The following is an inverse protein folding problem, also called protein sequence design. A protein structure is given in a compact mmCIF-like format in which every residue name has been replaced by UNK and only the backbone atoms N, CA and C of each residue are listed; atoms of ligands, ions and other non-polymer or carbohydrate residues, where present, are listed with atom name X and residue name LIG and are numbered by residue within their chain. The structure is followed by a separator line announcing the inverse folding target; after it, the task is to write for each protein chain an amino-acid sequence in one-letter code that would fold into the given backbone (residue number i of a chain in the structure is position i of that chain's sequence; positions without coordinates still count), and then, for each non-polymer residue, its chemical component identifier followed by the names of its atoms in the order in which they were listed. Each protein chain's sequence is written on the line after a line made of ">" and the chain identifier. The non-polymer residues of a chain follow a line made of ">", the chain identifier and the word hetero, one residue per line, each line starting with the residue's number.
data_IF_338270082119
#
_entry.id   IF_338270082119
#
_cell.length_a   1.000
_cell.length_b   1.000
_cell.length_c   1.000
_cell.angle_alpha   90.00
_cell.angle_beta   90.00
_cell.angle_gamma   90.00
#
_symmetry.space_group_name_H-M   'P 1'
#
loop_
_entity.id
_entity.type
_entity.pdbx_description
1 polymer ?
#
# COMPACT_ATOMS: atom_id res chain seq x y z
N UNK A 1 -26.23 -26.71 19.38
CA UNK A 1 -24.93 -27.41 19.24
C UNK A 1 -24.60 -28.40 18.20
N UNK A 2 -25.52 -28.30 17.06
CA UNK A 2 -24.95 -29.60 16.18
C UNK A 2 -24.31 -29.15 15.21
N UNK A 3 -24.70 -27.44 14.98
CA UNK A 3 -24.09 -27.08 14.17
C UNK A 3 -22.64 -26.48 13.62
N UNK A 4 -21.99 -26.24 15.08
CA UNK A 4 -20.58 -25.75 14.68
C UNK A 4 -19.78 -27.02 14.58
N UNK A 5 -20.12 -28.43 14.86
CA UNK A 5 -19.57 -29.68 15.02
C UNK A 5 -19.75 -29.61 13.14
N UNK A 6 -21.12 -29.52 12.42
CA UNK A 6 -21.05 -29.59 10.68
C UNK A 6 -20.18 -28.91 9.94
N UNK A 7 -19.95 -28.05 10.82
CA UNK A 7 -18.85 -26.61 10.02
C UNK A 7 -17.86 -27.06 10.82
N UNK A 8 -16.99 -27.67 11.26
CA UNK A 8 -16.00 -28.05 11.84
C UNK A 8 -15.70 -29.56 11.04
N UNK A 9 -16.52 -29.99 10.30
CA UNK A 9 -16.60 -31.24 9.66
C UNK A 9 -15.82 -30.80 8.13
N UNK A 10 -16.85 -29.67 7.86
CA UNK A 10 -16.60 -29.40 6.69
C UNK A 10 -15.38 -29.04 6.18
N UNK A 11 -14.89 -28.35 7.21
CA UNK A 11 -13.20 -27.62 7.56
C UNK A 11 -12.12 -28.77 7.40
N UNK A 12 -12.24 -29.70 8.81
CA UNK A 12 -11.66 -30.47 7.87
C UNK A 12 -11.74 -31.61 7.21
N UNK A 13 -12.39 -31.69 6.45
CA UNK A 13 -12.60 -32.34 4.90
C UNK A 13 -12.09 -31.63 4.11
N UNK A 14 -12.24 -30.06 4.15
CA UNK A 14 -11.12 -29.49 2.68
C UNK A 14 -9.08 -29.37 3.18
N UNK A 15 -9.24 -29.24 4.67
CA UNK A 15 -7.64 -29.94 4.38
C UNK A 15 -7.31 -31.23 4.59
N UNK A 16 -7.63 -31.91 4.07
CA UNK A 16 -7.39 -33.45 3.48
C UNK A 16 -7.65 -33.57 2.47
N UNK A 17 -8.06 -32.51 1.54
CA UNK A 17 -8.02 -32.69 -0.11
C UNK A 17 -6.31 -32.50 -0.87
N UNK A 18 -6.00 -33.25 -1.40
CA UNK A 18 -4.71 -33.24 -1.59
C UNK A 18 -5.17 -32.52 -2.92
N UNK A 19 -4.00 -31.60 -3.37
CA UNK A 19 -3.93 -30.79 -4.35
C UNK A 19 -3.81 -30.57 -6.03
N UNK A 20 -3.53 -32.23 -6.27
CA UNK A 20 -3.73 -32.80 -7.24
C UNK A 20 -5.02 -32.90 -7.95
N UNK A 21 -5.88 -32.65 -7.50
CA UNK A 21 -7.44 -32.95 -7.64
C UNK A 21 -8.59 -31.69 -8.04
N UNK A 22 -7.61 -30.40 -7.75
CA UNK A 22 -8.31 -28.94 -8.28
C UNK A 22 -8.56 -28.56 -9.75
N UNK A 23 -9.19 -29.80 -10.54
CA UNK A 23 -9.31 -29.50 -11.78
C UNK A 23 -10.83 -29.49 -12.56
N UNK A 24 -12.02 -30.01 -11.58
CA UNK A 24 -13.62 -29.95 -11.83
C UNK A 24 -13.92 -28.94 -11.45
N UNK A 25 -14.37 -27.48 -11.55
CA UNK A 25 -14.80 -26.55 -11.50
C UNK A 25 -16.52 -26.13 -10.96
N UNK A 26 -17.69 -27.36 -11.05
CA UNK A 26 -18.49 -27.72 -10.91
C UNK A 26 -18.93 -27.29 -9.06
N UNK A 27 -18.45 -28.29 -8.55
CA UNK A 27 -18.68 -28.98 -6.97
C UNK A 27 -18.46 -28.22 -6.16
N UNK A 28 -17.52 -27.24 -6.66
CA UNK A 28 -16.60 -25.93 -5.38
C UNK A 28 -17.35 -24.78 -5.35
N UNK A 29 -18.39 -24.77 -6.59
CA UNK A 29 -19.02 -23.29 -6.62
C UNK A 29 -20.17 -23.82 -5.67
N UNK A 30 -20.97 -25.08 -5.94
CA UNK A 30 -21.68 -25.46 -5.02
C UNK A 30 -22.04 -25.34 -3.18
N UNK A 31 -20.59 -25.76 -3.02
CA UNK A 31 -19.89 -25.47 -1.38
C UNK A 31 -19.63 -24.18 -1.08
N UNK A 32 -19.24 -23.56 -2.01
CA UNK A 32 -19.11 -22.25 -1.90
C UNK A 32 -20.43 -21.10 -1.78
N UNK A 33 -20.89 -21.83 -2.55
CA UNK A 33 -22.45 -21.35 -2.19
C UNK A 33 -23.24 -21.67 -0.90
N UNK A 34 -23.24 -22.84 -0.86
CA UNK A 34 -23.76 -23.28 0.67
C UNK A 34 -23.02 -22.73 1.59
N UNK A 35 -21.72 -22.37 1.48
CA UNK A 35 -21.22 -21.94 2.62
C UNK A 35 -21.98 -20.29 2.82
N UNK A 36 -21.66 -20.06 1.81
CA UNK A 36 -22.08 -18.17 2.16
C UNK A 36 -23.50 -18.63 2.20
N UNK A 37 -24.56 -19.24 2.07
CA UNK A 37 -26.09 -19.61 1.95
C UNK A 37 -26.07 -19.48 3.98
N UNK A 38 -25.12 -20.33 4.24
CA UNK A 38 -25.25 -20.76 5.72
C UNK A 38 -24.99 -19.82 6.69
N UNK A 39 -23.68 -18.68 6.25
CA UNK A 39 -23.14 -17.78 6.97
C UNK A 39 -24.66 -16.36 6.80
N UNK A 40 -25.03 -16.16 6.07
CA UNK A 40 -25.80 -15.33 5.66
C UNK A 40 -27.45 -15.76 6.35
N UNK A 41 -27.26 -17.11 6.83
CA UNK A 41 -28.63 -17.80 7.58
C UNK A 41 -28.39 -17.35 9.03
N UNK A 42 -27.15 -17.63 9.46
CA UNK A 42 -26.51 -17.07 10.89
C UNK A 42 -26.89 -15.60 11.25
N UNK A 43 -26.19 -14.55 10.24
CA UNK A 43 -26.26 -13.05 9.99
C UNK A 43 -27.77 -13.14 10.07
N UNK A 44 -28.52 -13.59 9.95
CA UNK A 44 -29.88 -12.98 9.89
C UNK A 44 -30.57 -13.54 11.03
N UNK A 45 -30.27 -14.84 11.95
CA UNK A 45 -30.71 -14.99 13.34
C UNK A 45 -29.96 -14.01 14.02
N UNK A 46 -29.10 -13.61 14.23
CA UNK A 46 -28.15 -12.53 15.13
C UNK A 46 -29.02 -11.38 14.79
N UNK A 47 -29.05 -11.01 13.64
CA UNK A 47 -30.20 -9.16 13.49
C UNK A 47 -31.69 -9.44 13.51
N UNK A 48 -32.22 -10.36 14.49
CA UNK A 48 -33.31 -10.69 14.60
C UNK A 48 -33.73 -9.29 15.35
N UNK A 49 -34.41 -8.14 14.77
CA UNK A 49 -34.84 -7.06 15.72
C UNK A 49 -35.84 -7.03 17.18
N UNK A 50 -35.77 -6.77 18.14
CA UNK A 50 -36.95 -7.10 19.71
C UNK A 50 -37.74 -6.16 18.63
N UNK A 51 -38.83 -6.77 18.44
CA UNK A 51 -40.11 -6.01 18.35
C UNK A 51 -40.29 -4.73 18.96
N UNK A 52 -40.85 -3.85 19.12
CA UNK A 52 -41.23 -2.78 20.07
C UNK A 52 -42.78 -3.32 20.28
N UNK A 53 -42.90 -3.69 21.67
CA UNK A 53 -44.26 -3.13 22.51
C UNK A 53 -44.57 -1.85 22.99
N UNK A 54 -45.63 -1.28 22.38
CA UNK A 54 -46.66 -0.18 22.74
C UNK A 54 -47.01 0.10 24.15
N UNK A 55 -47.28 1.15 24.10
CA UNK A 55 -47.94 1.84 25.16
C UNK A 55 -47.61 2.08 26.92
N UNK A 56 -47.56 3.11 27.36
CA UNK A 56 -48.62 4.46 27.06
C UNK A 56 -48.28 5.35 28.11
N UNK A 57 -49.15 6.94 28.10
CA UNK A 57 -49.08 7.77 28.99
C UNK A 57 -47.95 9.52 28.83
N UNK A 58 -48.81 9.75 29.32
CA UNK A 58 -48.47 11.27 29.03
C UNK A 58 -48.35 12.69 29.84
N UNK A 59 -48.43 13.62 29.87
CA UNK A 59 -47.63 14.60 30.71
C UNK A 59 -47.82 15.48 31.63
N UNK A 60 -46.75 16.28 31.78
CA UNK A 60 -46.90 18.29 31.98
C UNK A 60 -45.37 18.44 32.60
N UNK A 61 -45.33 19.98 32.70
CA UNK A 61 -43.75 20.67 32.56
C UNK A 61 -43.83 21.28 33.98
N UNK A 62 -42.38 22.08 33.60
CA UNK A 62 -41.99 23.38 34.23
C UNK A 62 -42.16 24.01 35.57
N UNK A 63 -41.33 23.77 35.88
CA UNK A 63 -40.99 25.41 36.95
C UNK A 63 -39.62 25.63 38.19
N UNK A 64 -38.67 26.26 37.93
CA UNK A 64 -37.49 26.86 38.30
C UNK A 64 -38.30 27.20 39.92
N UNK A 65 -37.55 27.98 40.42
CA UNK A 65 -35.98 28.65 41.19
C UNK A 65 -35.48 28.66 42.05
N UNK A 66 -34.33 29.20 42.22
CA UNK A 66 -33.79 29.84 43.98
C UNK A 66 -32.92 28.94 44.83
N UNK A 67 -31.75 29.60 45.29
CA UNK A 67 -30.51 30.93 45.59
C UNK A 67 -29.46 30.61 46.58
N UNK A 68 -28.95 31.80 46.50
CA UNK A 68 -27.85 31.85 47.54
C UNK A 68 -26.41 31.35 47.27
N UNK A 69 -25.58 31.82 46.88
CA UNK A 69 -24.95 33.45 46.69
C UNK A 69 -24.34 33.50 48.18
N UNK A 70 -22.92 33.68 48.43
CA UNK A 70 -22.16 34.72 49.13
C UNK A 70 -20.60 34.57 48.74
N UNK A 71 -20.26 35.76 48.21
CA UNK A 71 -18.95 35.90 47.57
C UNK A 71 -18.29 36.51 48.34
N UNK A 72 -16.87 37.25 48.33
CA UNK A 72 -15.45 36.77 48.39
C UNK A 72 -14.47 37.60 49.52
N UNK A 73 -14.00 37.57 48.92
CA UNK A 73 -12.53 38.63 48.87
C UNK A 73 -11.97 38.24 47.39
N UNK A 74 -11.10 39.17 46.36
CA UNK A 74 -10.71 39.13 45.95
C UNK A 74 -9.21 38.99 45.75
N UNK A 75 -8.49 38.31 44.74
CA UNK A 75 -7.14 38.83 44.10
C UNK A 75 -6.68 38.52 42.29
N UNK A 76 -6.53 39.61 41.65
CA UNK A 76 -6.36 39.56 39.87
C UNK A 76 -5.36 38.48 39.85
N UNK A 77 -5.64 37.97 38.54
CA UNK A 77 -5.09 37.48 37.28
C UNK A 77 -5.17 36.73 36.66
N UNK A 78 -6.26 36.90 35.62
CA UNK A 78 -6.13 35.92 34.09
C UNK A 78 -5.90 34.49 33.79
N UNK A 79 -6.81 33.72 33.35
CA UNK A 79 -7.40 33.01 32.09
C UNK A 79 -6.34 32.33 31.62
N UNK A 80 -7.01 30.85 31.11
CA UNK A 80 -8.26 30.30 30.70
C UNK A 80 -7.94 29.10 31.07
N UNK A 81 -9.48 28.61 31.88
CA UNK A 81 -9.98 27.03 31.69
C UNK A 81 -10.64 26.90 30.44
N UNK A 82 -9.98 25.88 29.38
CA UNK A 82 -11.03 25.50 28.60
C UNK A 82 -11.59 23.98 29.10
N UNK A 83 -12.80 23.94 29.43
CA UNK A 83 -13.50 22.70 29.44
C UNK A 83 -13.77 22.01 28.39
N UNK A 84 -12.53 20.86 28.40
CA UNK A 84 -13.11 20.09 27.47
C UNK A 84 -13.74 18.81 27.66
N UNK A 85 -14.77 18.87 27.27
CA UNK A 85 -15.77 17.55 27.38
C UNK A 85 -14.80 16.38 26.86
N UNK A 86 -14.41 15.37 27.65
CA UNK A 86 -13.44 14.47 27.77
C UNK A 86 -14.43 13.42 26.63
N UNK A 87 -15.23 12.74 25.83
CA UNK A 87 -15.21 11.83 25.18
C UNK A 87 -14.83 10.78 25.48
N UNK A 88 -14.79 9.30 25.74
CA UNK A 88 -13.83 8.09 25.75
C UNK A 88 -13.08 8.00 24.71
N UNK A 89 -12.03 9.04 24.49
CA UNK A 89 -11.30 8.91 23.36
C UNK A 89 -10.36 7.43 23.72
N UNK A 90 -10.51 6.24 22.44
CA UNK A 90 -9.44 5.27 22.81
C UNK A 90 -8.47 5.05 23.13
N UNK A 91 -7.51 4.40 23.37
CA UNK A 91 -6.39 4.08 23.38
C UNK A 91 -5.29 4.28 22.50
N UNK A 92 -6.24 3.45 21.13
CA UNK A 92 -6.04 3.74 19.72
C UNK A 92 -5.67 5.12 19.44
N UNK A 93 -6.56 5.70 19.50
CA UNK A 93 -6.73 7.47 18.85
C UNK A 93 -5.43 7.96 19.39
N UNK A 94 -5.22 8.02 20.86
CA UNK A 94 -4.18 8.81 21.30
C UNK A 94 -2.55 8.36 20.78
N UNK A 95 -2.53 6.92 20.36
CA UNK A 95 -1.25 6.29 19.97
C UNK A 95 -0.83 7.19 18.92
N UNK A 96 -1.89 7.02 17.87
CA UNK A 96 -2.01 7.65 16.58
C UNK A 96 -1.47 9.42 16.34
N UNK A 97 -1.86 9.63 17.29
CA UNK A 97 -1.99 11.05 17.16
C UNK A 97 -0.59 11.10 17.71
N UNK A 98 0.07 10.78 19.14
CA UNK A 98 1.32 11.16 19.52
C UNK A 98 2.37 10.43 18.25
N UNK A 99 2.21 9.71 17.54
CA UNK A 99 3.36 8.76 16.49
C UNK A 99 2.84 9.97 15.64
N UNK A 100 1.83 10.66 14.81
CA UNK A 100 1.83 11.48 14.14
C UNK A 100 2.24 12.29 14.17
N UNK A 101 2.44 12.84 15.83
CA UNK A 101 3.13 14.59 16.02
C UNK A 101 4.39 14.46 15.95
N UNK A 102 4.80 13.04 16.12
CA UNK A 102 6.28 12.68 16.31
C UNK A 102 6.72 12.88 14.70
N UNK A 103 6.40 12.13 13.91
CA UNK A 103 6.69 11.91 12.37
C UNK A 103 6.60 13.93 12.69
N UNK A 104 5.19 14.24 12.32
CA UNK A 104 5.57 15.89 11.51
C UNK A 104 6.68 16.82 12.36
N UNK A 105 7.25 16.69 13.22
CA UNK A 105 7.99 17.07 14.15
C UNK A 105 10.16 16.52 13.50
N UNK A 106 9.38 15.86 12.71
CA UNK A 106 10.99 14.60 11.65
C UNK A 106 11.27 13.97 13.07
N UNK A 107 10.65 13.72 14.69
CA UNK A 107 11.63 12.57 15.21
C UNK A 107 11.09 11.37 14.82
N UNK A 108 11.61 10.45 13.88
CA UNK A 108 11.16 9.42 13.24
C UNK A 108 11.34 8.63 14.10
N UNK A 109 12.64 8.53 14.96
CA UNK A 109 12.74 7.37 15.58
C UNK A 109 11.78 7.32 16.90
N UNK A 110 11.37 8.10 17.17
CA UNK A 110 10.10 8.67 18.02
C UNK A 110 8.93 7.54 17.77
N UNK A 111 8.68 7.94 16.66
CA UNK A 111 6.97 7.78 15.71
C UNK A 111 7.29 6.19 15.59
N UNK A 112 8.26 5.64 15.47
CA UNK A 112 8.38 3.66 15.21
C UNK A 112 8.15 3.62 16.65
N UNK A 113 8.85 3.96 17.72
CA UNK A 113 9.05 3.73 18.88
C UNK A 113 7.51 3.56 19.30
N UNK A 114 6.47 4.48 19.23
CA UNK A 114 5.27 4.83 19.31
C UNK A 114 4.31 3.81 18.97
N UNK A 115 4.37 3.53 17.18
CA UNK A 115 3.75 2.76 16.53
C UNK A 115 4.16 1.04 17.09
N UNK A 116 5.72 0.86 17.15
CA UNK A 116 5.96 -0.56 17.71
C UNK A 116 5.47 -0.53 18.87
N UNK A 117 4.89 -0.18 19.97
CA UNK A 117 5.00 -0.10 21.70
C UNK A 117 3.41 -0.15 21.65
N UNK A 118 2.21 0.78 20.44
CA UNK A 118 1.26 -0.09 20.00
C UNK A 118 0.66 -1.20 19.39
N UNK A 119 1.54 -1.60 18.78
CA UNK A 119 1.36 -2.98 17.95
C UNK A 119 1.98 -4.42 19.15
N UNK A 120 2.27 -4.27 19.81
CA UNK A 120 2.53 -4.57 21.42
C UNK A 120 1.30 -4.60 22.32
N UNK A 121 0.63 -3.97 22.38
CA UNK A 121 -0.63 -3.68 22.64
C UNK A 121 -1.74 -4.64 22.02
N UNK A 122 -1.69 -4.69 20.72
CA UNK A 122 -2.75 -5.43 20.34
C UNK A 122 -2.74 -4.81 18.51
N UNK A 123 -3.40 -4.80 17.74
CA UNK A 123 -3.77 -4.73 16.10
C UNK A 123 -4.05 -3.33 16.26
N UNK A 124 -2.73 -2.54 14.97
CA UNK A 124 -2.84 -1.13 15.16
C UNK A 124 -3.26 -1.06 13.37
N UNK A 125 -3.89 -0.08 12.94
CA UNK A 125 -4.45 0.28 11.72
C UNK A 125 -3.06 0.46 10.85
N UNK A 126 -3.68 0.51 9.43
CA UNK A 126 -2.82 1.15 8.39
C UNK A 126 -2.29 2.17 8.50
N UNK A 127 -2.70 3.15 9.01
CA UNK A 127 -2.16 4.75 9.13
C UNK A 127 -0.87 4.47 10.17
N UNK A 128 -1.24 4.03 11.20
CA UNK A 128 -0.11 4.08 12.00
C UNK A 128 1.17 3.17 11.32
N UNK A 129 0.52 2.09 10.53
CA UNK A 129 2.21 1.55 9.90
C UNK A 129 2.45 2.18 8.49
N UNK A 130 1.71 3.12 7.91
CA UNK A 130 2.45 4.01 7.01
C UNK A 130 3.04 5.24 7.45
N UNK A 131 2.73 5.31 8.62
CA UNK A 131 3.97 6.87 9.39
C UNK A 131 4.95 5.65 10.28
N UNK A 132 4.86 4.93 10.47
CA UNK A 132 6.74 3.93 10.47
C UNK A 132 6.94 3.71 9.38
N UNK A 133 6.46 3.04 8.14
CA UNK A 133 7.10 2.84 6.97
C UNK A 133 7.58 4.45 6.70
N UNK A 134 6.93 5.37 6.59
CA UNK A 134 7.74 6.46 6.07
C UNK A 134 8.90 7.02 7.36
N UNK A 135 9.08 6.68 8.31
CA UNK A 135 9.60 7.00 9.39
C UNK A 135 11.04 6.46 9.15
N UNK A 136 10.87 4.92 8.71
CA UNK A 136 11.91 4.23 8.76
C UNK A 136 12.71 4.38 7.42
N UNK A 137 12.19 4.83 6.08
CA UNK A 137 12.91 5.45 4.95
C UNK A 137 13.69 6.60 5.28
N UNK A 138 12.85 7.16 6.40
CA UNK A 138 13.56 8.68 6.69
C UNK A 138 14.88 8.58 7.35
N UNK A 139 14.86 7.95 8.65
CA UNK A 139 15.86 7.14 9.04
C UNK A 139 17.24 6.56 8.59
N UNK A 140 16.87 5.48 7.61
CA UNK A 140 17.77 4.63 6.98
C UNK A 140 18.45 5.33 5.73
N UNK A 141 17.66 6.23 5.31
CA UNK A 141 18.36 7.71 4.65
C UNK A 141 19.50 8.83 5.38
N UNK A 142 18.93 8.58 6.34
CA UNK A 142 19.73 9.88 7.50
C UNK A 142 20.77 9.09 7.60
N UNK A 143 20.69 8.00 7.91
CA UNK A 143 22.13 6.81 7.90
C UNK A 143 22.80 6.35 6.97
N UNK A 144 22.63 6.52 5.98
CA UNK A 144 23.73 7.01 4.43
C UNK A 144 24.36 5.99 4.04
N UNK A 145 24.24 5.12 3.94
CA UNK A 145 24.84 3.67 3.68
C UNK A 145 25.89 3.17 4.83
N UNK A 146 25.85 3.85 5.67
CA UNK A 146 26.37 3.26 6.97
C UNK A 146 25.84 1.36 7.07
N UNK A 147 26.77 0.81 8.33
CA UNK A 147 26.06 -0.29 9.05
C UNK A 147 24.90 -0.46 9.98
N UNK A 148 24.68 0.85 10.51
CA UNK A 148 22.95 1.09 11.22
C UNK A 148 21.52 1.54 10.17
N UNK A 149 21.88 1.95 8.56
CA UNK A 149 21.59 2.13 7.47
C UNK A 149 20.67 0.08 7.16
N UNK A 150 21.69 -0.46 7.40
CA UNK A 150 21.69 -1.85 7.05
C UNK A 150 20.48 -2.68 8.47
N UNK A 151 20.98 -1.81 9.58
CA UNK A 151 20.05 -2.64 10.75
C UNK A 151 18.93 -1.92 10.83
N UNK A 152 18.48 -0.50 10.38
CA UNK A 152 17.10 -0.03 10.48
C UNK A 152 16.56 -0.88 9.42
N UNK A 153 17.04 -0.65 8.13
CA UNK A 153 16.17 -1.64 6.68
C UNK A 153 15.53 -2.71 7.55
N UNK A 154 16.77 -3.52 8.29
CA UNK A 154 16.60 -4.93 8.28
C UNK A 154 15.00 -5.36 9.50
N UNK A 155 15.05 -3.95 10.60
CA UNK A 155 14.24 -3.70 11.55
C UNK A 155 12.56 -3.10 10.66
N UNK A 156 12.68 -2.45 9.62
CA UNK A 156 11.50 -2.19 9.45
C UNK A 156 11.09 -3.22 8.70
N UNK A 157 11.64 -4.13 7.90
CA UNK A 157 11.35 -5.21 6.95
C UNK A 157 11.00 -6.12 8.18
N UNK A 158 11.23 -6.38 9.42
CA UNK A 158 10.83 -7.56 10.06
C UNK A 158 9.93 -6.95 10.90
N UNK A 159 9.57 -5.08 10.85
CA UNK A 159 8.08 -4.82 11.50
C UNK A 159 7.08 -5.18 10.71
N UNK A 160 7.32 -5.22 9.36
CA UNK A 160 6.51 -5.43 8.36
C UNK A 160 6.15 -7.07 8.21
N UNK A 161 6.85 -7.45 8.42
CA UNK A 161 6.60 -9.29 8.12
C UNK A 161 5.68 -9.57 9.58
N UNK A 162 5.74 -8.84 10.63
CA UNK A 162 5.00 -8.87 11.86
C UNK A 162 3.55 -8.45 11.77
N UNK A 163 3.25 -7.12 11.30
CA UNK A 163 1.98 -6.43 11.37
C UNK A 163 0.94 -7.24 10.30
N UNK A 164 1.59 -8.15 9.32
CA UNK A 164 1.17 -8.63 8.07
C UNK A 164 -0.02 -9.69 8.36
N UNK A 165 0.57 -10.42 9.31
CA UNK A 165 -0.72 -11.68 10.05
C UNK A 165 -1.74 -10.95 10.39
N UNK A 166 -2.96 -11.94 9.50
CA UNK A 166 -4.04 -12.25 10.07
C UNK A 166 -5.03 -11.04 9.76
N UNK A 167 -4.35 -10.11 8.84
CA UNK A 167 -4.79 -8.88 7.75
C UNK A 167 -5.76 -9.06 6.67
N UNK A 168 -6.72 -8.37 6.17
CA UNK A 168 -7.48 -9.16 4.96
C UNK A 168 -6.62 -8.25 3.52
N UNK A 169 -6.64 -9.06 2.47
CA UNK A 169 -5.85 -9.23 1.73
C UNK A 169 -5.36 -7.64 0.65
N UNK A 170 -6.45 -6.68 0.95
CA UNK A 170 -6.51 -5.30 0.56
C UNK A 170 -5.55 -4.66 1.31
N UNK A 171 -5.38 -5.39 2.69
CA UNK A 171 -4.60 -4.31 3.61
C UNK A 171 -3.02 -4.67 3.56
N UNK A 172 -2.77 -6.11 3.05
CA UNK A 172 -1.75 -7.20 3.00
C UNK A 172 -1.22 -6.36 1.59
N UNK A 173 -1.64 -6.47 1.03
CA UNK A 173 -1.15 -5.86 -0.69
C UNK A 173 -0.48 -4.64 -0.23
N UNK A 174 -1.10 -3.23 0.62
CA UNK A 174 -0.24 -2.35 0.93
C UNK A 174 0.67 -2.60 1.64
N UNK A 175 0.97 -3.26 2.25
CA UNK A 175 1.72 -3.91 3.21
C UNK A 175 3.12 -4.96 2.97
N UNK A 176 2.88 -5.44 1.08
CA UNK A 176 3.67 -6.31 0.64
C UNK A 176 4.18 -5.10 -0.70
N UNK A 177 3.54 -3.83 -0.81
CA UNK A 177 4.18 -2.57 -1.82
C UNK A 177 5.38 -2.30 -0.34
N UNK A 178 4.88 -1.90 0.45
CA UNK A 178 5.84 -1.43 2.09
C UNK A 178 7.01 -2.14 1.99
N UNK A 179 7.06 -3.32 2.15
CA UNK A 179 8.20 -4.85 2.31
C UNK A 179 8.93 -4.66 1.07
N UNK A 180 8.48 -4.35 -0.24
CA UNK A 180 9.29 -4.32 -1.51
C UNK A 180 9.79 -2.63 -1.26
N UNK A 181 9.55 -2.14 -1.08
CA UNK A 181 10.59 -0.57 -0.49
C UNK A 181 12.16 -1.35 0.31
N UNK A 182 11.34 -1.93 1.35
CA UNK A 182 12.51 -2.35 2.41
C UNK A 182 13.43 -3.39 2.33
N UNK A 183 13.10 -4.33 1.19
CA UNK A 183 13.74 -5.12 0.79
C UNK A 183 14.74 -4.67 -0.55
N UNK A 184 14.56 -3.38 -1.20
CA UNK A 184 15.25 -2.81 -1.99
C UNK A 184 16.08 -2.10 -1.78
N UNK A 185 15.61 -1.53 -0.28
CA UNK A 185 16.61 -0.79 0.33
C UNK A 185 17.76 -1.54 1.00
N UNK A 186 17.50 -2.59 1.24
CA UNK A 186 18.16 -3.76 1.63
C UNK A 186 19.22 -4.44 0.83
N UNK A 187 18.53 -4.45 -0.43
CA UNK A 187 19.37 -5.27 -1.86
C UNK A 187 20.81 -4.24 -1.75
N UNK A 188 20.12 -3.08 -1.88
CA UNK A 188 20.81 -1.83 -2.45
C UNK A 188 22.56 -1.31 -0.94
N UNK A 189 22.09 -1.82 0.24
CA UNK A 189 23.01 -1.69 1.22
C UNK A 189 23.80 -2.46 1.73
N UNK A 190 23.15 -3.70 1.59
CA UNK A 190 23.79 -5.19 1.97
C UNK A 190 24.44 -6.03 1.10
N UNK A 191 25.75 -6.11 0.55
CA UNK A 191 25.98 -6.64 -0.05
C UNK A 191 26.64 -8.05 -0.24
N UNK A 192 26.55 -8.42 1.27
CA UNK A 192 26.76 -9.42 1.64
C UNK A 192 25.93 -10.37 1.60
N UNK A 193 24.63 -10.44 1.92
CA UNK A 193 23.48 -11.35 1.77
C UNK A 193 22.65 -10.51 0.04
N UNK A 194 23.26 -10.01 -0.56
CA UNK A 194 22.74 -9.81 -1.95
C UNK A 194 21.55 -11.02 -2.38
N UNK A 195 21.98 -11.93 -2.72
CA UNK A 195 21.20 -12.89 -3.79
C UNK A 195 19.67 -13.40 -2.61
N UNK A 196 20.36 -13.76 -1.29
CA UNK A 196 19.40 -13.96 -0.59
C UNK A 196 17.92 -13.00 -0.29
N UNK A 197 18.27 -11.46 -0.52
CA UNK A 197 17.50 -10.57 -0.70
C UNK A 197 16.87 -10.28 -1.25
N UNK A 198 17.54 -10.38 -2.76
CA UNK A 198 17.00 -10.93 -4.14
C UNK A 198 15.45 -11.61 -4.21
N UNK A 199 16.01 -12.80 -3.26
CA UNK A 199 15.10 -13.94 -3.25
C UNK A 199 13.88 -13.66 -2.92
N UNK A 200 14.19 -13.06 -1.20
CA UNK A 200 12.88 -12.36 -0.74
C UNK A 200 11.94 -11.35 -1.64
N UNK A 201 12.39 -10.79 -2.30
CA UNK A 201 12.00 -10.03 -2.67
C UNK A 201 11.17 -10.17 -3.87
N UNK A 202 12.11 -11.15 -4.37
CA UNK A 202 10.77 -12.11 -6.01
C UNK A 202 9.39 -12.25 -4.89
N UNK A 203 10.30 -13.46 -4.38
CA UNK A 203 8.82 -14.14 -3.11
C UNK A 203 7.53 -13.03 -2.59
N UNK A 204 8.43 -12.08 -2.65
CA UNK A 204 7.58 -10.68 -2.04
C UNK A 204 6.74 -10.11 -3.59
N UNK A 205 7.38 -9.98 -4.13
CA UNK A 205 6.63 -9.23 -5.50
C UNK A 205 5.97 -10.21 -6.37
N UNK A 206 6.27 -11.55 -5.91
CA UNK A 206 5.35 -12.33 -7.15
C UNK A 206 4.16 -12.51 -5.87
N UNK A 207 4.42 -12.41 -4.76
CA UNK A 207 2.97 -12.77 -3.65
C UNK A 207 1.88 -11.47 -4.23
N UNK A 208 2.59 -9.98 -4.22
CA UNK A 208 2.40 -9.07 -3.88
C UNK A 208 0.87 -9.02 -5.44
N UNK A 209 1.69 -9.50 -6.83
CA UNK A 209 0.74 -9.80 -7.66
C UNK A 209 -0.48 -10.57 -7.99
N UNK A 210 0.23 -11.96 -6.95
CA UNK A 210 -1.08 -12.93 -6.86
C UNK A 210 -2.13 -12.34 -5.83
N UNK A 211 -1.58 -11.71 -5.16
CA UNK A 211 -2.74 -10.71 -4.10
C UNK A 211 -3.65 -9.91 -4.57
N UNK A 212 -2.91 -9.01 -5.97
CA UNK A 212 -3.34 -8.16 -6.36
C UNK A 212 -4.56 -8.69 -7.28
N UNK A 213 -4.29 -9.72 -8.09
CA UNK A 213 -5.31 -10.29 -8.77
C UNK A 213 -6.35 -11.20 -8.26
N UNK A 214 -6.45 -11.23 -6.89
CA UNK A 214 -7.71 -11.35 -5.81
C UNK A 214 -8.73 -10.39 -5.61
N UNK A 215 -7.74 -8.67 -5.23
CA UNK A 215 -8.71 -7.49 -4.96
C UNK A 215 -8.86 -6.90 -6.22
N UNK A 216 -8.43 -6.83 -6.93
CA UNK A 216 -8.63 -6.00 -8.12
C UNK A 216 -8.53 -6.92 -9.59
N UNK A 217 -8.43 -6.10 -10.93
CA UNK A 217 -9.36 -6.87 -12.44
C UNK A 217 -7.48 -7.31 -12.57
N UNK A 218 -7.51 -7.99 -13.49
CA UNK A 218 -5.89 -8.57 -13.95
C UNK A 218 -5.29 -6.95 -15.05
N UNK A 219 -6.38 -6.19 -15.48
CA UNK A 219 -6.60 -5.49 -16.13
C UNK A 219 -6.81 -3.97 -15.29
N UNK A 220 -6.11 -4.08 -14.10
CA UNK A 220 -6.04 -2.89 -13.16
C UNK A 220 -4.44 -2.18 -12.77
N UNK A 221 -4.29 -0.73 -12.73
CA UNK A 221 -3.06 -0.30 -12.75
C UNK A 221 -2.64 -0.55 -11.87
N UNK A 222 -2.96 -1.39 -10.44
CA UNK A 222 -2.52 -1.59 -9.44
C UNK A 222 -1.69 -3.14 -9.48
N UNK A 223 -2.54 -4.07 -10.53
CA UNK A 223 -2.09 -4.67 -10.78
C UNK A 223 -0.53 -5.52 -11.83
N UNK A 224 -1.20 -4.36 -13.07
CA UNK A 224 -0.28 -3.88 -13.89
C UNK A 224 1.53 -3.62 -13.34
N UNK A 225 1.39 -2.69 -12.40
CA UNK A 225 2.56 -2.08 -11.84
C UNK A 225 3.37 -3.15 -11.18
N UNK A 226 2.91 -3.81 -10.63
CA UNK A 226 3.33 -5.32 -9.88
C UNK A 226 3.52 -6.28 -10.72
N UNK A 227 3.27 -6.62 -12.26
CA UNK A 227 3.97 -6.93 -13.45
C UNK A 227 5.58 -6.65 -13.99
N UNK A 228 4.89 -4.67 -13.89
CA UNK A 228 6.39 -3.63 -14.05
C UNK A 228 7.60 -4.52 -13.41
N UNK A 229 7.02 -4.14 -11.76
CA UNK A 229 7.97 -4.68 -10.95
C UNK A 229 8.48 -6.03 -10.68
N UNK A 230 7.50 -7.06 -11.51
CA UNK A 230 8.30 -8.43 -11.40
C UNK A 230 9.37 -8.77 -13.62
N UNK A 231 9.17 -7.94 -13.92
CA UNK A 231 9.49 -7.14 -15.31
C UNK A 231 10.98 -6.45 -14.62
N UNK A 232 10.97 -5.22 -13.79
CA UNK A 232 12.34 -5.09 -13.47
C UNK A 232 13.11 -5.87 -12.51
N UNK A 233 12.62 -6.67 -12.26
CA UNK A 233 13.17 -7.84 -11.43
C UNK A 233 13.81 -8.60 -12.63
N UNK A 234 13.33 -8.80 -13.20
CA UNK A 234 14.03 -9.81 -14.58
C UNK A 234 15.00 -9.39 -15.26
N UNK A 235 15.05 -7.69 -15.26
CA UNK A 235 16.07 -7.30 -16.22
C UNK A 235 17.41 -6.73 -15.35
N UNK A 236 17.29 -6.69 -13.56
CA UNK A 236 18.96 -6.58 -13.02
C UNK A 236 19.87 -7.80 -13.64
N UNK A 237 20.70 -8.14 -13.31
CA UNK A 237 21.85 -8.93 -13.51
C UNK A 237 22.23 -9.89 -12.16
N UNK A 238 21.69 -10.06 -11.54
CA UNK A 238 22.10 -10.50 -9.92
C UNK A 238 20.89 -11.67 -9.64
N UNK A 239 19.92 -12.45 -10.78
CA UNK A 239 19.11 -13.03 -9.92
C UNK A 239 19.29 -14.10 -9.88
N UNK A 240 20.72 -14.90 -9.18
CA UNK A 240 20.98 -16.35 -9.07
C UNK A 240 20.22 -17.59 -9.87
N UNK A 241 20.00 -18.63 -9.93
CA UNK A 241 20.15 -19.61 -10.46
C UNK A 241 18.98 -19.34 -11.59
N UNK A 242 19.18 -20.24 -13.20
CA UNK A 242 18.67 -19.73 -14.03
C UNK A 242 17.23 -20.03 -14.32
N UNK A 243 17.05 -21.39 -13.25
CA UNK A 243 16.04 -22.32 -13.49
C UNK A 243 14.39 -21.18 -12.81
N UNK A 244 14.60 -20.16 -11.53
CA UNK A 244 13.82 -19.66 -11.02
C UNK A 244 13.74 -18.25 -11.90
N UNK A 245 14.58 -17.85 -12.93
CA UNK A 245 14.01 -17.04 -13.74
C UNK A 245 13.02 -17.54 -15.05
N UNK A 246 13.22 -18.74 -15.37
CA UNK A 246 12.26 -19.36 -16.17
C UNK A 246 10.94 -19.26 -15.73
N UNK A 247 10.65 -19.91 -15.01
CA UNK A 247 9.66 -19.83 -14.15
C UNK A 247 8.87 -18.65 -13.63
N UNK A 248 9.69 -17.42 -13.86
CA UNK A 248 9.47 -16.23 -13.29
C UNK A 248 8.92 -15.55 -15.08
N UNK A 249 9.60 -15.71 -15.45
CA UNK A 249 9.26 -14.93 -17.40
C UNK A 249 7.79 -15.56 -17.78
N UNK A 250 7.58 -17.05 -17.12
CA UNK A 250 6.62 -17.57 -17.74
C UNK A 250 5.35 -17.17 -17.27
N UNK A 251 5.66 -17.00 -15.49
CA UNK A 251 4.64 -15.98 -15.01
C UNK A 251 4.47 -14.84 -15.51
N UNK A 252 5.09 -13.95 -15.69
CA UNK A 252 5.02 -12.53 -16.07
C UNK A 252 4.56 -12.51 -18.14
N UNK A 253 4.59 -13.98 -18.39
CA UNK A 253 4.17 -13.88 -19.72
C UNK A 253 2.59 -14.11 -19.67
N UNK A 254 2.27 -15.42 -18.71
CA UNK A 254 1.09 -15.32 -18.53
C UNK A 254 -0.30 -14.20 -17.84
N UNK A 255 0.67 -13.47 -17.11
CA UNK A 255 0.31 -12.60 -16.87
C UNK A 255 -0.40 -11.26 -17.52
N UNK A 256 0.54 -11.45 -18.41
CA UNK A 256 0.61 -10.36 -19.35
C UNK A 256 -0.96 -10.45 -20.51
N UNK A 257 -0.84 -12.14 -20.75
CA UNK A 257 -1.63 -12.65 -21.80
C UNK A 257 -3.04 -12.38 -20.77
N UNK A 258 -2.94 -12.56 -19.95
CA UNK A 258 -4.46 -12.92 -18.74
C UNK A 258 -4.97 -10.98 -18.45
N UNK A 259 -3.92 -10.14 -18.41
CA UNK A 259 -4.51 -8.54 -18.50
C UNK A 259 -4.88 -8.37 -20.11
N UNK A 260 -4.49 -8.64 -21.31
CA UNK A 260 -4.64 -8.39 -22.53
C UNK A 260 -6.17 -8.89 -22.45
N UNK A 261 -6.47 -10.30 -22.11
CA UNK A 261 -8.00 -10.86 -21.88
C UNK A 261 -9.08 -9.70 -21.48
N UNK A 262 -8.38 -9.81 -20.30
CA UNK A 262 -9.06 -8.60 -19.18
C UNK A 262 -9.85 -7.64 -19.83
N UNK A 263 -8.71 -6.93 -20.66
CA UNK A 263 -8.67 -5.51 -21.18
C UNK A 263 -10.17 -5.58 -22.09
N UNK A 264 -10.13 -6.43 -22.80
CA UNK A 264 -10.58 -6.47 -23.89
C UNK A 264 -12.08 -7.07 -23.79
N UNK A 265 -12.22 -7.75 -22.52
CA UNK A 265 -13.81 -7.85 -21.47
C UNK A 265 -14.25 -6.57 -20.99
N UNK A 266 -13.28 -5.94 -20.42
CA UNK A 266 -13.42 -4.38 -19.60
C UNK A 266 -13.99 -3.82 -21.42
N UNK A 267 -13.21 -3.67 -21.69
CA UNK A 267 -13.79 -2.68 -22.89
C UNK A 267 -15.51 -3.17 -24.02
N UNK A 268 -16.04 -4.15 -23.25
CA UNK A 268 -17.31 -4.73 -23.54
C UNK A 268 -17.81 -4.44 -22.62
N UNK A 269 -17.85 -4.73 -21.79
CA UNK A 269 -18.59 -4.61 -20.13
C UNK A 269 -18.66 -3.33 -20.42
N UNK A 270 -18.03 -2.02 -20.42
CA UNK A 270 -17.97 -0.92 -20.21
C UNK A 270 -18.73 -0.39 -21.27
N UNK A 271 -18.99 -0.48 -22.45
CA UNK A 271 -19.03 -0.19 -23.18
C UNK A 271 -17.94 1.09 -24.43
N UNK A 272 -17.19 0.90 -23.79
CA UNK A 272 -15.99 2.11 -23.91
C UNK A 272 -16.09 3.04 -25.14
N UNK A 273 -16.62 4.32 -24.15
CA UNK A 273 -16.40 5.37 -25.60
C UNK A 273 -15.43 5.73 -25.87
N UNK A 274 -15.69 7.02 -26.81
CA UNK A 274 -14.11 7.51 -27.29
C UNK A 274 -13.81 8.28 -26.06
N UNK A 275 -15.02 8.84 -25.30
CA UNK A 275 -14.46 9.87 -23.82
C UNK A 275 -13.61 8.79 -23.02
N UNK A 276 -14.07 7.61 -22.74
CA UNK A 276 -13.47 6.41 -21.86
C UNK A 276 -12.04 6.22 -22.36
N UNK A 277 -11.49 6.30 -23.47
CA UNK A 277 -10.33 6.44 -24.21
C UNK A 277 -9.66 7.16 -23.50
N UNK A 278 -10.34 8.38 -23.52
CA UNK A 278 -9.29 9.67 -22.84
C UNK A 278 -9.48 9.37 -21.09
N UNK A 279 -9.87 8.38 -20.64
CA UNK A 279 -9.44 8.45 -19.17
C UNK A 279 -7.96 7.86 -18.77
N UNK A 280 -7.32 8.58 -18.08
CA UNK A 280 -6.14 8.54 -17.65
C UNK A 280 -5.73 7.42 -16.91
N UNK A 281 -6.08 6.76 -16.30
CA UNK A 281 -5.90 5.24 -15.67
C UNK A 281 -6.06 4.16 -16.76
N UNK A 282 -7.67 4.38 -17.89
CA UNK A 282 -7.17 3.45 -18.56
C UNK A 282 -6.03 3.67 -19.87
N UNK A 283 -5.88 5.12 -19.97
CA UNK A 283 -4.55 4.99 -20.75
C UNK A 283 -3.40 4.31 -20.15
N UNK A 284 -3.25 4.87 -19.23
CA UNK A 284 -1.97 4.44 -17.77
C UNK A 284 -1.70 2.89 -18.18
N UNK A 285 -3.34 2.11 -18.16
CA UNK A 285 -3.24 1.11 -18.14
C UNK A 285 -3.12 0.02 -19.63
N UNK A 286 -3.43 0.81 -20.67
CA UNK A 286 -2.69 0.34 -21.76
C UNK A 286 -1.31 0.66 -22.12
N UNK A 287 -0.95 1.57 -21.92
CA UNK A 287 0.63 2.03 -21.56
C UNK A 287 1.46 0.91 -21.42
N UNK A 288 0.97 0.44 -19.69
CA UNK A 288 1.98 -0.14 -19.25
C UNK A 288 2.04 -1.30 -20.02
N UNK A 289 0.71 -2.14 -20.32
CA UNK A 289 0.37 -3.40 -20.97
C UNK A 289 1.43 -3.33 -22.10
N UNK A 290 1.43 -1.98 -23.13
CA UNK A 290 2.24 -2.24 -24.43
C UNK A 290 3.28 -2.59 -24.15
N UNK A 291 4.41 -1.39 -23.01
CA UNK A 291 5.51 -1.73 -22.79
C UNK A 291 5.41 -2.95 -22.29
N UNK A 292 5.62 -3.84 -21.29
CA UNK A 292 5.41 -5.31 -20.86
C UNK A 292 5.50 -6.13 -21.90
N UNK A 293 4.37 -5.86 -23.00
CA UNK A 293 3.84 -6.78 -24.16
C UNK A 293 5.60 -6.39 -25.24
N UNK A 294 5.92 -5.34 -25.45
CA UNK A 294 7.11 -5.13 -26.26
C UNK A 294 8.61 -5.92 -25.79
N UNK A 295 8.53 -6.10 -24.34
CA UNK A 295 10.15 -6.71 -23.95
C UNK A 295 10.38 -7.87 -24.54
N UNK A 296 11.55 -8.03 -25.06
CA UNK A 296 12.40 -9.07 -25.48
C UNK A 296 11.92 -10.10 -24.62
N UNK A 297 12.15 -11.50 -24.69
CA UNK A 297 12.54 -12.59 -23.76
C UNK A 297 13.77 -12.56 -23.94
N UNK A 298 14.43 -12.80 -22.62
CA UNK A 298 15.69 -12.50 -22.30
C UNK A 298 16.53 -11.30 -22.59
N UNK A 299 16.21 -10.91 -21.23
CA UNK A 299 17.31 -9.26 -20.83
C UNK A 299 18.91 -9.06 -21.60
N UNK A 300 18.51 -8.94 -23.08
CA UNK A 300 19.35 -9.12 -24.23
C UNK A 300 19.83 -7.03 -24.75
N UNK A 301 20.28 -6.46 -23.22
CA UNK A 301 20.36 -5.09 -23.22
C UNK A 301 22.30 -4.85 -24.59
N UNK A 302 21.93 -5.08 -26.14
CA UNK A 302 22.91 -4.59 -26.78
C UNK A 302 23.28 -4.00 -26.64
N UNK A 303 24.67 -3.56 -25.38
CA UNK A 303 25.45 -1.88 -25.79
C UNK A 303 25.37 -1.70 -27.00
N UNK A 304 25.10 -1.19 -27.33
CA UNK A 304 25.40 -0.23 -29.12
C UNK A 304 26.39 0.60 -28.69
N UNK A 305 27.27 -0.03 -28.70
CA UNK A 305 29.09 0.97 -28.67
C UNK A 305 28.62 0.98 -30.42
N UNK A 306 28.33 2.02 -30.77
CA UNK A 306 28.23 2.12 -32.35
C UNK A 306 29.82 3.23 -32.59
N UNK A 307 31.21 2.78 -32.71
CA UNK A 307 32.41 3.56 -33.00
C UNK A 307 31.59 4.83 -34.25
N UNK A 308 32.57 5.58 -33.72
CA UNK A 308 32.69 6.99 -34.94
C UNK A 308 32.95 6.22 -35.89
N UNK A 309 32.60 6.63 -37.20
CA UNK A 309 33.42 6.41 -38.59
C UNK A 309 32.73 7.92 -39.27
N UNK A 310 34.31 8.37 -39.16
CA UNK A 310 34.70 9.70 -40.02
C UNK A 310 33.96 9.48 -41.38
N UNK A 311 33.20 10.11 -41.93
CA UNK A 311 32.96 10.33 -43.08
C UNK A 311 32.93 12.12 -43.52
N UNK A 312 34.44 12.67 -43.93
CA UNK A 312 34.22 14.11 -44.21
C UNK A 312 33.75 14.06 -45.39
N UNK A 313 33.48 15.80 -45.94
CA UNK A 313 32.51 16.30 -47.31
C UNK A 313 31.53 16.89 -47.45
N UNK A 314 30.98 18.14 -47.46
CA UNK A 314 31.79 19.01 -48.12
C UNK A 314 30.62 20.38 -47.59
N UNK A 315 31.34 21.55 -47.47
CA UNK A 315 30.76 22.76 -47.27
C UNK A 315 29.30 23.42 -47.77
N UNK A 316 29.02 23.83 -47.08
CA UNK A 316 27.79 25.46 -47.51
C UNK A 316 28.03 26.42 -46.30
N UNK A 317 28.04 27.69 -46.69
CA UNK A 317 28.42 28.66 -45.51
C UNK A 317 26.65 28.90 -45.15
N UNK A 318 26.33 28.87 -44.09
CA UNK A 318 25.72 30.82 -43.72
C UNK A 318 26.27 30.84 -42.28
N UNK A 319 26.89 32.01 -42.18
CA UNK A 319 26.98 33.20 -40.93
C UNK A 319 25.48 33.23 -40.53
N UNK A 320 25.92 33.76 -39.53
CA UNK A 320 25.08 34.38 -38.14
C UNK A 320 25.51 34.65 -36.69
N UNK A 321 26.33 35.41 -36.20
CA UNK A 321 26.65 35.61 -35.31
C UNK A 321 25.22 35.99 -34.71
N UNK A 322 25.38 35.98 -33.07
CA UNK A 322 25.04 36.88 -32.37
C UNK A 322 25.30 36.73 -30.91
N UNK A 323 25.46 37.35 -29.83
CA UNK A 323 26.33 37.04 -28.78
C UNK A 323 25.83 36.49 -27.33
N UNK A 324 26.57 36.47 -26.77
CA UNK A 324 26.46 36.66 -25.19
C UNK A 324 26.23 37.84 -24.46
N UNK A 325 25.23 37.80 -23.94
CA UNK A 325 25.60 38.81 -22.25
C UNK A 325 24.75 38.22 -20.54
N UNK A 326 26.20 38.07 -20.12
CA UNK A 326 25.92 37.87 -18.37
C UNK A 326 25.63 39.37 -18.17
N UNK A 327 24.95 39.35 -16.58
CA UNK A 327 24.96 40.01 -15.46
C UNK A 327 23.50 40.12 -15.09
N UNK A 328 23.13 40.27 -13.41
CA UNK A 328 23.97 39.96 -12.82
C UNK A 328 22.95 40.28 -11.34
N UNK A 329 23.88 39.54 -10.10
CA UNK A 329 23.14 39.72 -8.71
C UNK A 329 22.17 40.86 -8.10
N UNK A 330 21.24 40.35 -7.84
CA UNK A 330 20.80 41.33 -6.38
C UNK A 330 20.19 39.85 -5.58
N UNK A 331 20.38 40.24 -4.15
CA UNK A 331 19.75 39.78 -3.11
C UNK A 331 18.85 40.05 -2.25
N UNK A 332 18.22 39.75 -1.54
CA UNK A 332 16.93 39.77 -0.58
C UNK A 332 16.07 40.17 -0.93
N UNK A 333 14.42 39.31 -0.11
CA UNK A 333 14.59 38.81 0.95
C UNK A 333 13.13 38.18 1.10
N UNK A 334 13.40 37.33 2.02
CA UNK A 334 12.35 36.17 2.43
C UNK A 334 10.27 36.31 2.63
N UNK A 335 9.99 35.56 1.84
CA UNK A 335 8.86 34.99 2.92
C UNK A 335 8.39 33.92 2.38
N UNK A 336 8.40 32.69 3.59
CA UNK A 336 8.01 31.32 3.67
C UNK A 336 6.43 31.46 3.83
N UNK A 337 5.66 30.11 2.65
CA UNK A 337 4.78 29.58 2.88
C UNK A 337 4.98 28.75 3.55
N UNK A 338 4.47 28.09 4.70
CA UNK A 338 4.10 26.46 5.28
C UNK A 338 2.66 26.23 4.17
N UNK A 339 3.29 25.57 3.38
CA UNK A 339 2.07 24.17 2.87
C UNK A 339 2.18 23.43 3.40
N UNK A 340 1.15 23.08 3.95
CA UNK A 340 0.45 21.55 4.76
C UNK A 340 0.24 20.52 3.44
N UNK A 341 1.46 19.74 3.72
CA UNK A 341 1.15 18.55 2.78
C UNK A 341 0.07 17.69 3.28
N UNK A 342 -1.32 17.66 2.98
CA UNK A 342 -2.15 16.95 2.85
C UNK A 342 -1.92 15.52 1.82
N UNK A 343 -1.51 14.44 2.49
CA UNK A 343 -1.45 13.49 2.26
C UNK A 343 -2.89 13.12 1.89
N UNK A 344 -3.34 12.77 0.85
CA UNK A 344 -5.06 12.72 -0.03
C UNK A 344 -4.85 11.10 -0.53
N UNK A 345 -5.74 10.21 0.13
CA UNK A 345 -5.80 8.86 -0.19
C UNK A 345 -6.62 8.79 -1.42
#
# INVERSE_FOLDING_TARGET
>A
MNRVLEIEAILHRLESIDETNLVVNSDWNEIADEIVRKLNMVRAQCYRPLSPRSSECSPRPSTSPRLLDLTPPASTLSSAASEISELPTTCADVSYQSAAHAFNREIFSRCVQIVEAADKQGHIEMQMISLAHHSYIAMVHEADKTEDAVKLATWWNKFLEGVERGRPNTEVLEILEMRTSALESLHNLDRANRYSIAEKLLETLIRSYRISCIVNRRFHLRTLRRLEKIAEWLDDVEHGDDRDVTDVEKLLEEGIDEAHIDRHRYEIETEITLKERRDPNYTTCCEILRELSSRPPGGGMTTSFGVTQKKAMTSSKKKENWSLSSNSDTEETACSPCEDIVIRF
#
